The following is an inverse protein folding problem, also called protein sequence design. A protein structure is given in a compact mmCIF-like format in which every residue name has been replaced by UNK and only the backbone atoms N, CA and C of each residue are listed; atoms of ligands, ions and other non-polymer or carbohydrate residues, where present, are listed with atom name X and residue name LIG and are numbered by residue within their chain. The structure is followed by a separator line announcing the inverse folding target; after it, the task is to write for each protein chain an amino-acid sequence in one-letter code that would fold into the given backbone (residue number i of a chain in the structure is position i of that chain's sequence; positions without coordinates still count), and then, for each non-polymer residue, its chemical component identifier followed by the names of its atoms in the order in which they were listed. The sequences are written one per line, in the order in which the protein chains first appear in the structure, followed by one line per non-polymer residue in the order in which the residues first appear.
data_IF_337173181131
#
_entry.id   IF_337173181131
#
_cell.length_a   1.000
_cell.length_b   1.000
_cell.length_c   1.000
_cell.angle_alpha   90.00
_cell.angle_beta   90.00
_cell.angle_gamma   90.00
#
_symmetry.space_group_name_H-M   'P 1'
#
loop_
_entity.id
_entity.type
_entity.pdbx_description
1 polymer ?
#
# COMPACT_ATOMS: atom_id res chain seq x y z
N UNK A 1 31.37 -38.94 0.24
CA UNK A 1 29.99 -38.94 1.46
C UNK A 1 30.47 -36.89 1.67
N UNK A 2 29.63 -36.21 1.44
CA UNK A 2 29.71 -35.02 2.21
C UNK A 2 28.77 -34.47 1.55
N UNK A 3 27.75 -34.45 2.52
CA UNK A 3 26.26 -33.55 2.72
C UNK A 3 26.37 -31.82 3.10
N UNK A 4 26.45 -31.49 2.00
CA UNK A 4 26.21 -30.03 1.86
C UNK A 4 24.73 -29.71 2.87
N UNK A 5 24.56 -29.12 3.70
CA UNK A 5 23.53 -28.62 4.52
C UNK A 5 22.90 -27.52 3.92
N UNK A 6 22.85 -27.55 2.73
CA UNK A 6 21.91 -26.07 2.03
C UNK A 6 20.47 -25.81 2.86
N UNK A 7 20.84 -25.01 3.97
CA UNK A 7 19.92 -24.47 4.36
C UNK A 7 19.08 -23.19 3.53
N UNK A 8 18.50 -23.71 2.53
CA UNK A 8 17.98 -22.57 1.88
C UNK A 8 16.53 -22.78 2.42
N UNK A 9 17.19 -21.08 3.08
CA UNK A 9 16.28 -20.17 4.19
C UNK A 9 15.04 -19.86 3.16
N UNK A 10 13.85 -20.00 3.74
CA UNK A 10 12.55 -19.96 4.01
C UNK A 10 12.14 -18.32 3.42
N UNK A 11 11.96 -18.56 1.42
CA UNK A 11 11.74 -17.09 1.34
C UNK A 11 10.36 -17.17 0.98
N UNK A 12 9.43 -16.88 2.05
CA UNK A 12 7.91 -16.41 1.72
C UNK A 12 7.50 -15.06 1.83
N UNK A 13 8.08 -14.36 0.40
CA UNK A 13 7.68 -13.20 0.19
C UNK A 13 6.16 -13.74 -0.60
N UNK A 14 5.35 -12.95 -0.31
CA UNK A 14 4.18 -12.33 -0.71
C UNK A 14 4.06 -11.90 -1.79
N UNK A 15 5.21 -12.30 -2.85
CA UNK A 15 5.66 -11.68 -4.12
C UNK A 15 3.60 -12.49 -4.74
N UNK A 16 2.75 -12.39 -4.65
CA UNK A 16 2.02 -12.31 -6.12
C UNK A 16 1.80 -11.61 -7.49
N UNK A 17 2.26 -11.91 -8.13
CA UNK A 17 1.96 -11.68 -9.96
C UNK A 17 0.86 -10.88 -10.50
N UNK A 18 0.13 -11.64 -9.76
CA UNK A 18 -1.38 -11.33 -10.14
C UNK A 18 -2.12 -9.69 -9.12
N UNK A 19 -1.68 -8.80 -9.65
CA UNK A 19 -2.30 -7.61 -9.02
C UNK A 19 -3.71 -7.69 -8.23
N UNK A 20 -4.22 -7.96 -9.20
CA UNK A 20 -5.64 -8.51 -8.29
C UNK A 20 -5.84 -9.32 -7.21
N UNK A 21 -5.03 -9.88 -6.53
CA UNK A 21 -4.83 -11.16 -5.93
C UNK A 21 -5.55 -10.83 -4.33
N UNK A 22 -6.77 -11.18 -4.14
CA UNK A 22 -7.56 -10.74 -2.74
C UNK A 22 -6.77 -11.04 -1.40
N UNK A 23 -6.95 -10.62 -0.15
CA UNK A 23 -6.55 -11.22 0.79
C UNK A 23 -6.99 -12.34 1.34
N UNK A 24 -6.29 -13.51 1.66
CA UNK A 24 -6.80 -15.20 1.95
C UNK A 24 -7.39 -14.31 3.43
N UNK A 25 -7.30 -13.54 4.18
CA UNK A 25 -7.94 -13.46 5.43
C UNK A 25 -9.44 -13.02 5.33
N UNK A 26 -10.32 -12.98 5.44
CA UNK A 26 -11.96 -12.25 5.74
C UNK A 26 -11.67 -11.28 6.78
N UNK A 27 -11.91 -9.74 6.17
CA UNK A 27 -11.48 -8.94 7.44
C UNK A 27 -12.62 -8.88 8.00
N UNK A 28 -13.12 -8.87 9.60
CA UNK A 28 -13.63 -8.69 10.34
C UNK A 28 -14.75 -7.87 9.99
N UNK A 29 -16.13 -7.41 10.24
CA UNK A 29 -17.13 -6.27 9.96
C UNK A 29 -16.11 -5.09 10.91
N UNK A 30 -17.30 -3.73 10.48
CA UNK A 30 -16.46 -2.32 10.73
C UNK A 30 -16.63 -2.32 12.19
N UNK A 31 -17.68 -2.82 12.93
CA UNK A 31 -17.56 -2.48 14.66
C UNK A 31 -16.13 -4.11 15.56
N UNK A 32 -14.80 -4.30 14.93
CA UNK A 32 -14.21 -5.03 15.55
C UNK A 32 -13.48 -3.85 15.46
N UNK A 33 -12.92 -3.95 16.73
CA UNK A 33 -11.49 -3.42 17.39
C UNK A 33 -10.30 -3.73 16.82
N UNK A 34 -9.48 -2.55 16.95
CA UNK A 34 -8.49 -2.62 16.62
C UNK A 34 -7.78 -3.53 17.54
N UNK A 35 -6.68 -4.61 17.14
CA UNK A 35 -5.28 -4.86 18.03
C UNK A 35 -4.86 -3.94 18.94
N UNK A 36 -4.24 -4.36 20.30
CA UNK A 36 -3.95 -3.44 21.56
C UNK A 36 -2.31 -3.47 20.29
N UNK A 37 -2.15 -2.13 21.19
CA UNK A 37 -0.10 -2.02 20.45
C UNK A 37 0.61 -2.68 21.51
N UNK A 38 1.98 -3.03 20.95
CA UNK A 38 2.98 -4.09 22.18
C UNK A 38 2.87 -2.96 23.25
N UNK A 39 2.95 -1.92 23.25
CA UNK A 39 3.33 -0.79 24.61
C UNK A 39 1.95 -0.89 25.66
N UNK A 40 0.41 -1.30 25.04
CA UNK A 40 -0.35 -1.50 25.65
C UNK A 40 -0.67 -3.13 26.43
N UNK A 41 0.01 -4.26 25.07
CA UNK A 41 0.26 -5.19 25.52
C UNK A 41 1.39 -5.75 27.33
N UNK A 42 2.23 -4.77 26.75
CA UNK A 42 3.36 -4.51 27.97
C UNK A 42 3.22 -4.46 29.39
N UNK A 43 1.95 -3.60 29.43
CA UNK A 43 1.38 -3.00 30.47
C UNK A 43 -0.32 -3.95 31.08
N UNK A 44 -0.44 -4.55 30.61
CA UNK A 44 -1.60 -5.20 30.91
C UNK A 44 -2.15 -5.88 32.19
N UNK A 45 -0.82 -5.94 33.00
CA UNK A 45 -0.96 -6.77 34.51
C UNK A 45 -1.14 -5.31 35.21
N UNK A 46 -1.02 -4.29 34.85
CA UNK A 46 -1.24 -2.74 35.47
C UNK A 46 -2.31 -1.94 35.41
N UNK A 47 -2.50 -2.14 34.20
CA UNK A 47 -3.98 -1.40 33.94
C UNK A 47 -4.89 -2.01 34.22
N UNK A 48 -5.76 -1.18 34.76
CA UNK A 48 -7.26 -1.47 34.98
C UNK A 48 -7.62 -1.87 33.71
N UNK A 49 -9.01 -2.96 33.28
CA UNK A 49 -9.73 -3.27 32.15
C UNK A 49 -10.53 -2.18 31.70
N UNK A 50 -11.22 -0.87 32.25
CA UNK A 50 -11.30 0.18 31.48
C UNK A 50 -10.96 0.91 30.87
N UNK A 51 -9.37 1.03 31.30
CA UNK A 51 -8.42 2.11 30.44
C UNK A 51 -7.96 1.43 29.16
N UNK A 52 -8.42 0.31 28.63
CA UNK A 52 -7.73 -0.29 27.74
C UNK A 52 -8.74 0.28 26.58
N UNK A 53 -8.15 0.83 25.12
CA UNK A 53 -8.48 1.52 24.28
C UNK A 53 -9.12 0.76 23.59
N UNK A 54 -10.56 1.08 23.54
CA UNK A 54 -11.92 0.32 22.50
C UNK A 54 -12.23 1.27 21.19
N UNK A 55 -11.26 1.33 20.43
CA UNK A 55 -11.35 1.84 19.50
C UNK A 55 -11.77 1.07 17.84
N UNK A 56 -12.97 1.16 17.35
CA UNK A 56 -12.97 0.39 15.96
C UNK A 56 -12.31 0.44 14.94
N UNK A 57 -12.18 -0.63 14.49
CA UNK A 57 -11.35 -0.53 12.56
C UNK A 57 -11.93 0.61 12.21
N UNK A 58 -12.79 0.35 11.61
CA UNK A 58 -13.78 1.69 10.99
C UNK A 58 -13.16 2.91 11.32
N UNK A 59 -12.87 3.52 12.58
CA UNK A 59 -12.77 4.72 13.01
C UNK A 59 -10.84 5.05 12.79
N UNK A 60 -11.60 5.77 11.12
CA UNK A 60 -9.62 5.81 11.25
C UNK A 60 -9.35 7.62 11.80
N UNK A 61 -10.25 8.23 11.95
CA UNK A 61 -9.72 9.50 12.79
C UNK A 61 -9.63 9.14 14.10
N UNK A 62 -9.29 8.19 14.95
CA UNK A 62 -8.84 8.07 16.09
C UNK A 62 -7.81 8.27 16.26
N UNK A 63 -7.06 9.20 17.62
CA UNK A 63 -6.20 9.37 18.14
C UNK A 63 -5.66 8.45 18.70
N UNK A 64 -4.33 8.41 18.80
CA UNK A 64 -3.18 7.39 20.00
C UNK A 64 -3.34 6.33 19.33
N UNK A 65 -3.57 5.66 17.97
CA UNK A 65 -3.51 4.72 17.31
C UNK A 65 -2.36 4.21 16.67
N UNK A 66 -1.36 3.59 16.91
CA UNK A 66 -0.23 3.10 16.88
C UNK A 66 0.09 2.39 15.75
N UNK A 67 1.09 2.01 15.33
CA UNK A 67 1.87 1.17 13.86
C UNK A 67 0.79 0.24 13.77
N UNK A 68 0.99 -0.57 14.54
CA UNK A 68 -0.21 -2.07 14.18
C UNK A 68 -1.89 -1.99 13.98
N UNK A 69 -2.04 -0.83 14.85
CA UNK A 69 -3.37 -0.41 14.35
C UNK A 69 -3.49 0.25 13.46
N UNK A 70 -2.85 0.98 12.79
CA UNK A 70 -3.17 2.04 11.81
C UNK A 70 -2.46 0.99 10.43
N UNK A 71 -1.93 -0.16 10.75
CA UNK A 71 -1.78 -0.90 9.62
C UNK A 71 -3.05 -2.06 8.90
N UNK A 72 -3.42 -2.32 10.80
CA UNK A 72 -4.81 -3.26 10.35
C UNK A 72 -6.17 -2.30 9.69
N UNK A 73 -6.00 -1.01 10.08
CA UNK A 73 -6.92 -0.09 9.51
C UNK A 73 -6.76 0.13 7.90
N UNK A 74 -5.50 0.28 7.68
CA UNK A 74 -5.38 -0.12 5.93
C UNK A 74 -5.61 -0.96 5.05
N UNK A 75 -5.40 -2.15 5.79
CA UNK A 75 -5.12 -3.34 5.48
C UNK A 75 -6.82 -3.68 4.87
N UNK A 76 -7.70 -3.53 6.23
CA UNK A 76 -9.33 -3.22 6.26
C UNK A 76 -9.99 -2.71 5.12
N UNK A 77 -9.06 -1.39 4.80
CA UNK A 77 -9.43 -0.66 3.59
C UNK A 77 -9.21 -1.27 1.79
N UNK A 78 -7.72 -1.83 2.19
CA UNK A 78 -7.33 -3.07 1.13
C UNK A 78 -8.68 -4.01 0.93
N UNK A 79 -9.00 -4.66 1.76
CA UNK A 79 -9.72 -5.46 1.50
C UNK A 79 -11.13 -4.70 1.20
N UNK A 80 -11.11 -4.17 1.58
CA UNK A 80 -12.96 -3.32 1.14
C UNK A 80 -13.01 -3.18 -0.54
N UNK A 81 -11.79 -2.44 -0.76
CA UNK A 81 -11.64 -2.26 -2.19
C UNK A 81 -12.00 -3.68 -3.15
N UNK A 82 -10.96 -4.99 -2.42
CA UNK A 82 -11.16 -6.02 -3.30
C UNK A 82 -12.59 -6.72 -2.88
N UNK A 83 -13.68 -6.25 -2.33
CA UNK A 83 -14.92 -6.87 -1.72
C UNK A 83 -15.60 -6.23 -2.62
N UNK A 84 -15.22 -4.54 -3.39
CA UNK A 84 -16.28 -4.03 -4.23
C UNK A 84 -16.09 -4.45 -5.67
N UNK A 85 -15.17 -5.31 -5.63
CA UNK A 85 -15.33 -5.63 -6.91
C UNK A 85 -16.01 -6.84 -7.23
N UNK A 86 -16.61 -7.22 -6.30
CA UNK A 86 -17.62 -8.63 -6.37
C UNK A 86 -19.20 -8.10 -6.34
N UNK A 87 -19.76 -6.48 -6.30
CA UNK A 87 -20.37 -6.19 -6.51
C UNK A 87 -20.65 -6.17 -7.68
N UNK A 88 -22.13 -6.37 -8.66
CA UNK A 88 -22.44 -6.74 -9.97
C UNK A 88 -23.06 -5.56 -10.52
N UNK A 89 -23.50 -4.83 -10.03
CA UNK A 89 -23.81 -3.43 -10.10
C UNK A 89 -23.06 -2.67 -10.50
N UNK A 90 -22.95 -1.99 -11.56
CA UNK A 90 -21.48 -1.06 -11.90
C UNK A 90 -21.84 0.69 -11.26
N UNK A 91 -22.64 0.89 -11.01
CA UNK A 91 -23.04 2.11 -10.94
C UNK A 91 -22.84 2.11 -8.82
N UNK A 92 -23.37 1.36 -8.72
CA UNK A 92 -22.95 0.68 -6.46
C UNK A 92 -21.90 0.26 -6.39
N UNK A 93 -21.15 -0.28 -7.40
CA UNK A 93 -19.97 -0.61 -7.75
C UNK A 93 -18.92 0.58 -7.50
N UNK A 94 -19.21 1.47 -8.20
CA UNK A 94 -18.01 2.98 -8.87
C UNK A 94 -18.59 3.93 -7.17
N UNK A 95 -19.60 3.69 -6.96
CA UNK A 95 -20.00 4.36 -5.42
C UNK A 95 -19.20 4.24 -4.63
N UNK A 96 -19.09 2.84 -4.30
CA UNK A 96 -18.23 2.13 -3.41
C UNK A 96 -17.24 2.69 -3.43
N UNK A 97 -16.42 2.48 -4.54
CA UNK A 97 -14.92 2.94 -4.98
C UNK A 97 -14.70 4.40 -4.74
N UNK A 98 -15.72 5.28 -4.96
CA UNK A 98 -15.25 6.60 -4.93
C UNK A 98 -15.28 7.19 -2.92
N UNK A 99 -15.95 6.11 -2.32
CA UNK A 99 -16.25 6.37 -0.95
C UNK A 99 -14.93 5.99 -0.64
N UNK A 100 -14.53 4.63 -0.53
CA UNK A 100 -13.15 4.23 -0.50
C UNK A 100 -11.88 5.09 -0.66
N UNK A 101 -11.63 5.50 -1.76
CA UNK A 101 -10.98 6.34 -1.98
C UNK A 101 -10.89 7.89 -1.37
N UNK A 102 -12.22 8.48 -0.93
CA UNK A 102 -11.99 9.28 -0.15
C UNK A 102 -11.30 8.85 1.27
N UNK A 103 -12.02 7.40 1.27
CA UNK A 103 -11.30 7.01 2.80
C UNK A 103 -9.60 7.26 2.73
N UNK A 104 -9.47 6.58 1.85
CA UNK A 104 -7.75 6.27 2.19
C UNK A 104 -7.01 7.66 1.67
N UNK A 105 -7.51 8.66 0.93
CA UNK A 105 -6.95 9.74 1.25
C UNK A 105 -6.99 9.70 2.60
N UNK A 106 -8.01 10.38 3.07
CA UNK A 106 -8.13 10.83 4.52
C UNK A 106 -7.10 9.92 5.51
N UNK A 107 -7.16 8.74 5.17
CA UNK A 107 -6.70 7.99 5.87
C UNK A 107 -4.65 8.41 5.52
N UNK A 108 -4.59 8.53 4.07
CA UNK A 108 -3.01 9.22 4.29
C UNK A 108 -2.72 10.13 4.74
N UNK A 109 -3.85 11.56 4.82
CA UNK A 109 -3.80 12.63 4.82
C UNK A 109 -3.34 12.79 6.79
N UNK A 110 -3.98 11.74 7.44
CA UNK A 110 -3.57 11.43 8.61
C UNK A 110 -2.23 10.93 9.18
N UNK A 111 -1.87 9.96 8.15
CA UNK A 111 -1.02 9.37 8.77
C UNK A 111 0.48 9.20 8.45
N UNK A 112 0.35 10.11 7.43
CA UNK A 112 1.51 10.50 6.32
C UNK A 112 2.11 11.39 7.46
N UNK A 113 1.78 12.92 7.80
CA UNK A 113 2.22 13.83 8.62
C UNK A 113 2.78 13.11 9.95
N UNK A 114 2.09 11.88 10.52
CA UNK A 114 2.36 11.42 11.86
C UNK A 114 3.71 10.42 11.76
N UNK A 115 3.72 9.53 10.61
CA UNK A 115 4.99 9.05 9.88
C UNK A 115 6.41 10.05 10.37
N UNK A 116 6.20 11.42 9.92
CA UNK A 116 7.67 11.99 9.98
C UNK A 116 7.94 12.38 11.35
N UNK A 117 7.08 12.31 12.72
CA UNK A 117 7.18 12.86 13.96
C UNK A 117 7.84 11.23 14.48
N UNK A 118 7.79 9.75 14.43
CA UNK A 118 7.68 8.66 14.74
C UNK A 118 8.09 7.91 13.06
N UNK A 119 9.31 7.89 13.25
CA UNK A 119 10.16 7.32 11.90
C UNK A 119 9.81 5.68 11.91
N UNK A 120 9.06 5.48 11.05
CA UNK A 120 9.39 3.74 10.71
C UNK A 120 7.63 3.32 10.87
N UNK A 121 7.25 3.83 12.15
CA UNK A 121 6.26 3.42 13.04
C UNK A 121 5.22 3.10 12.13
N UNK A 122 4.79 4.10 10.69
CA UNK A 122 4.05 4.08 9.82
C UNK A 122 4.21 3.59 8.18
N UNK A 123 5.23 2.99 8.22
CA UNK A 123 5.40 2.81 6.92
C UNK A 123 4.90 1.36 6.01
N UNK A 124 4.35 0.72 7.33
CA UNK A 124 3.67 -0.57 6.51
C UNK A 124 1.84 -0.50 6.00
N UNK A 125 1.60 0.54 6.96
CA UNK A 125 0.30 1.31 6.89
C UNK A 125 0.00 2.30 5.89
N UNK A 126 1.18 3.16 5.33
CA UNK A 126 1.51 4.08 3.97
C UNK A 126 1.26 3.40 3.25
N UNK A 127 2.05 2.25 3.09
CA UNK A 127 2.23 1.49 1.55
C UNK A 127 0.91 0.45 1.17
N UNK A 128 0.25 0.25 2.34
CA UNK A 128 -1.02 -0.58 1.97
C UNK A 128 -2.11 0.41 1.27
N UNK A 129 -2.54 1.71 2.21
CA UNK A 129 -2.63 2.26 1.71
C UNK A 129 -2.64 2.55 0.04
N UNK A 130 -1.36 2.76 -0.18
CA UNK A 130 -0.99 3.20 -1.92
C UNK A 130 -1.71 1.87 -2.52
N UNK A 131 -1.35 1.00 -1.64
CA UNK A 131 -1.70 -0.55 -2.52
C UNK A 131 -3.13 -0.48 -3.06
N UNK A 132 -3.57 -0.23 -2.25
CA UNK A 132 -5.13 0.08 -2.46
C UNK A 132 -5.45 1.22 -3.29
N UNK A 133 -5.22 2.41 -3.57
CA UNK A 133 -5.72 3.30 -4.37
C UNK A 133 -4.78 3.00 -5.83
N UNK A 134 -3.93 2.25 -6.26
CA UNK A 134 -3.22 1.34 -7.40
C UNK A 134 -4.21 0.69 -7.73
N UNK A 135 -4.69 -0.41 -6.74
CA UNK A 135 -5.66 -1.80 -6.77
C UNK A 135 -6.97 -0.65 -7.43
N UNK A 136 -7.72 -0.13 -6.69
CA UNK A 136 -8.70 0.48 -6.73
C UNK A 136 -8.74 1.12 -8.11
N UNK A 137 -8.21 2.37 -8.56
CA UNK A 137 -7.92 3.10 -9.68
C UNK A 137 -7.86 2.37 -10.72
N UNK A 138 -6.77 1.28 -10.94
CA UNK A 138 -6.69 0.00 -12.32
C UNK A 138 -8.01 -0.45 -12.35
N UNK A 139 -8.73 -0.74 -11.56
CA UNK A 139 -9.63 -1.64 -11.34
C UNK A 139 -10.86 -0.88 -12.49
N UNK A 140 -11.17 0.92 -11.87
CA UNK A 140 -12.05 1.42 -12.56
C UNK A 140 -11.46 1.85 -14.11
N UNK A 141 -10.43 1.73 -14.29
CA UNK A 141 -9.84 1.81 -15.69
C UNK A 141 -9.75 0.78 -16.63
N UNK A 142 -9.90 -0.62 -15.79
CA UNK A 142 -10.30 -1.86 -16.59
C UNK A 142 -11.94 -1.79 -16.99
N UNK A 143 -12.90 -1.01 -16.75
CA UNK A 143 -14.37 -1.56 -17.18
C UNK A 143 -14.65 -1.23 -18.43
N UNK A 144 -15.58 -1.85 -18.95
CA UNK A 144 -15.77 -1.70 -20.29
C UNK A 144 -16.63 -0.26 -20.58
N UNK A 145 -16.41 0.48 -21.88
CA UNK A 145 -16.94 1.01 -21.73
C UNK A 145 -18.29 1.70 -22.25
N UNK A 146 -19.14 0.45 -22.54
CA UNK A 146 -20.05 0.11 -23.04
C UNK A 146 -21.42 -0.19 -21.99
N UNK A 147 -20.68 -0.01 -20.55
CA UNK A 147 -21.25 -0.47 -19.22
C UNK A 147 -21.93 0.72 -18.24
N UNK A 148 -21.30 1.67 -19.00
CA UNK A 148 -21.32 3.00 -17.61
C UNK A 148 -22.14 3.80 -18.53
N UNK A 149 -23.68 4.04 -18.07
CA UNK A 149 -24.74 5.63 -18.20
C UNK A 149 -24.38 5.81 -16.27
N UNK A 150 -23.09 6.01 -15.91
CA UNK A 150 -23.30 6.45 -13.90
C UNK A 150 -24.42 7.27 -14.14
N UNK A 151 -25.30 7.43 -13.14
CA UNK A 151 -26.06 8.16 -13.02
C UNK A 151 -25.53 9.49 -12.65
N UNK A 152 -24.18 9.58 -11.90
CA UNK A 152 -23.62 10.06 -10.55
C UNK A 152 -22.37 11.32 -11.80
N UNK A 153 -21.68 10.18 -12.34
CA UNK A 153 -20.30 10.78 -13.13
C UNK A 153 -20.56 10.30 -14.62
N UNK A 154 -20.10 10.80 -16.14
CA UNK A 154 -19.47 10.35 -16.69
C UNK A 154 -18.61 9.44 -16.76
N UNK A 155 -18.33 8.70 -17.29
CA UNK A 155 -17.29 7.46 -17.76
C UNK A 155 -16.06 8.38 -17.36
N UNK A 156 -16.20 8.77 -18.64
CA UNK A 156 -14.71 9.61 -19.16
C UNK A 156 -14.12 10.42 -17.70
N UNK A 157 -14.92 10.85 -16.80
CA UNK A 157 -14.42 11.57 -15.24
C UNK A 157 -14.16 11.01 -14.88
N UNK A 158 -14.58 9.40 -14.62
CA UNK A 158 -13.91 8.45 -13.78
C UNK A 158 -12.40 8.16 -14.05
N UNK A 159 -12.26 7.55 -15.84
CA UNK A 159 -10.80 7.16 -16.09
C UNK A 159 -10.18 8.73 -15.62
N UNK A 160 -10.45 9.79 -15.98
CA UNK A 160 -9.39 11.46 -15.61
C UNK A 160 -8.97 11.05 -14.62
N UNK A 161 -10.30 11.51 -13.06
CA UNK A 161 -9.39 11.28 -12.08
C UNK A 161 -8.78 9.76 -11.28
N UNK A 162 -9.04 8.69 -12.18
CA UNK A 162 -8.27 7.23 -11.92
C UNK A 162 -6.84 7.42 -12.31
N UNK A 163 -6.74 8.29 -13.68
CA UNK A 163 -5.62 8.28 -14.61
C UNK A 163 -4.49 9.49 -13.20
N UNK A 164 -5.45 10.57 -12.84
CA UNK A 164 -4.65 11.79 -12.34
C UNK A 164 -4.58 11.37 -10.90
N UNK A 165 -4.96 10.22 -9.84
CA UNK A 165 -4.31 9.48 -8.95
C UNK A 165 -3.83 8.40 -8.88
N UNK A 166 -3.09 7.49 -10.46
CA UNK A 166 -2.24 6.99 -10.47
C UNK A 166 -1.22 7.76 -10.93
N UNK A 167 -1.15 9.02 -11.31
CA UNK A 167 -0.05 9.46 -11.44
C UNK A 167 0.76 10.53 -10.10
N UNK A 168 -0.27 10.54 -9.30
CA UNK A 168 -0.15 10.90 -7.95
C UNK A 168 0.81 10.40 -6.99
N UNK A 169 0.02 8.81 -6.80
CA UNK A 169 0.54 7.96 -6.13
C UNK A 169 1.91 7.18 -6.75
N UNK A 170 1.96 7.29 -8.29
CA UNK A 170 3.53 6.85 -8.93
C UNK A 170 4.82 7.77 -8.45
N UNK A 171 4.21 9.23 -8.69
CA UNK A 171 5.26 10.16 -7.82
C UNK A 171 5.63 9.77 -6.47
N UNK A 172 4.48 9.74 -5.47
CA UNK A 172 5.19 9.45 -4.39
C UNK A 172 5.81 8.04 -4.03
N UNK A 173 5.48 6.77 -4.74
CA UNK A 173 6.63 5.87 -4.80
C UNK A 173 7.38 6.46 -5.48
N UNK A 174 7.86 7.07 -5.82
CA UNK A 174 9.25 7.35 -6.78
C UNK A 174 10.26 8.02 -5.53
N UNK A 175 9.13 9.21 -4.90
CA UNK A 175 9.79 9.73 -3.92
C UNK A 175 10.79 8.67 -2.75
N UNK A 176 9.69 7.97 -2.21
CA UNK A 176 9.97 7.14 -1.35
C UNK A 176 11.22 5.80 -1.72
N UNK A 177 11.61 5.72 -3.28
CA UNK A 177 12.31 5.17 -4.10
C UNK A 177 13.53 5.85 -3.92
N UNK A 178 13.25 7.33 -3.98
CA UNK A 178 14.82 7.91 -3.88
C UNK A 178 15.27 8.27 -2.43
N UNK A 179 14.12 8.36 -1.25
CA UNK A 179 15.20 8.36 -0.58
C UNK A 179 15.23 7.16 0.05
N UNK A 180 15.08 5.74 -0.29
CA UNK A 180 15.35 4.79 -0.24
C UNK A 180 17.28 4.54 -0.85
N UNK A 181 17.17 5.39 -1.83
CA UNK A 181 18.41 5.30 -2.84
C UNK A 181 19.28 6.20 -1.86
N UNK A 182 19.24 7.42 -1.40
CA UNK A 182 19.78 8.26 -0.99
C UNK A 182 21.19 8.05 -0.38
N UNK A 183 22.53 8.42 -0.67
CA UNK A 183 23.29 8.47 0.34
C UNK A 183 22.99 8.50 1.95
N UNK A 184 23.73 7.73 2.58
CA UNK A 184 23.33 7.59 4.04
C UNK A 184 24.21 8.32 4.76
N UNK A 185 23.89 9.21 5.50
CA UNK A 185 25.01 9.64 6.50
C UNK A 185 25.09 8.14 7.12
N UNK A 186 26.40 8.72 7.74
CA UNK A 186 27.14 7.07 8.38
C UNK A 186 26.31 5.86 9.22
N UNK A 187 25.41 6.49 9.95
CA UNK A 187 24.37 5.82 10.59
C UNK A 187 23.06 5.59 10.17
N UNK A 188 22.80 5.90 9.04
CA UNK A 188 21.21 5.87 8.61
C UNK A 188 21.11 4.46 7.40
N UNK A 189 22.48 3.74 6.34
CA UNK A 189 22.14 2.86 5.21
C UNK A 189 21.14 2.24 6.06
N UNK A 190 21.65 0.84 7.06
CA UNK A 190 20.68 -0.10 7.48
C UNK A 190 19.50 -0.36 7.61
N UNK A 191 18.88 1.06 8.43
CA UNK A 191 17.65 1.59 9.23
C UNK A 191 16.81 1.64 8.26
N UNK A 192 17.14 1.90 6.83
CA UNK A 192 16.01 2.52 5.76
C UNK A 192 15.57 0.90 5.03
N UNK A 193 16.21 0.48 4.51
CA UNK A 193 15.86 -0.55 3.90
C UNK A 193 15.09 -1.62 4.46
N UNK A 194 16.14 -2.10 5.78
CA UNK A 194 14.69 -2.79 7.10
C UNK A 194 13.85 -2.36 7.90
N UNK A 195 13.42 -1.22 7.63
CA UNK A 195 12.27 -0.54 7.84
C UNK A 195 11.16 -0.78 6.79
N UNK A 196 11.69 -1.17 5.55
CA UNK A 196 10.74 -1.25 3.92
C UNK A 196 9.76 -2.57 4.50
N UNK A 197 8.69 -2.02 4.62
CA UNK A 197 7.28 -3.42 4.50
C UNK A 197 7.17 -4.07 3.14
N UNK A 198 6.97 -5.23 3.24
CA UNK A 198 6.75 -6.42 2.36
C UNK A 198 6.03 -6.28 1.38
N UNK A 199 5.07 -5.11 1.53
CA UNK A 199 4.36 -4.52 0.18
C UNK A 199 4.67 -3.54 -0.83
N UNK A 200 6.18 -2.96 -0.35
CA UNK A 200 6.77 -1.71 -1.61
C UNK A 200 6.98 -2.57 -2.42
N UNK A 201 7.16 -3.96 -2.69
CA UNK A 201 7.79 -4.31 -4.43
C UNK A 201 7.00 -4.21 -4.87
N UNK A 202 5.43 -4.63 -4.25
CA UNK A 202 4.30 -4.58 -5.36
C UNK A 202 4.03 -2.56 -5.66
N UNK A 203 3.90 -2.09 -4.56
CA UNK A 203 3.97 -0.44 -4.75
C UNK A 203 5.17 0.03 -6.20
N UNK A 204 6.24 -0.50 -6.21
CA UNK A 204 7.30 -0.14 -6.81
C UNK A 204 6.92 -0.56 -8.45
N UNK A 205 6.35 -2.17 -8.62
CA UNK A 205 5.63 -2.56 -9.77
C UNK A 205 4.92 -1.76 -10.77
N UNK A 206 4.02 -1.78 -9.37
CA UNK A 206 2.45 -0.82 -10.29
C UNK A 206 3.09 0.12 -10.30
N UNK A 207 4.21 0.94 -10.06
CA UNK A 207 4.49 2.32 -10.19
C UNK A 207 5.38 2.57 -11.80
N UNK A 208 6.14 1.49 -11.71
CA UNK A 208 6.72 0.98 -12.80
C UNK A 208 5.64 0.80 -14.16
N UNK A 209 4.88 -0.40 -13.71
CA UNK A 209 3.47 -0.22 -14.90
C UNK A 209 2.64 0.59 -15.15
N UNK A 210 2.56 1.33 -14.21
CA UNK A 210 1.95 2.81 -15.03
C UNK A 210 2.49 3.46 -16.03
N UNK A 211 4.46 3.99 -15.17
CA UNK A 211 4.87 4.98 -15.93
C UNK A 211 4.94 4.00 -17.74
N UNK A 212 4.90 3.05 -17.73
CA UNK A 212 5.21 1.73 -18.96
C UNK A 212 4.09 1.56 -19.78
N UNK A 213 2.90 2.08 -19.10
CA UNK A 213 1.17 1.82 -19.79
C UNK A 213 0.65 3.35 -20.07
N UNK A 214 2.04 4.79 -19.72
CA UNK A 214 1.44 6.18 -19.72
C UNK A 214 2.16 6.87 -21.42
N UNK A 215 1.39 7.18 -22.45
CA UNK A 215 1.57 7.74 -23.49
C UNK A 215 1.99 9.10 -23.23
N UNK A 216 2.34 9.16 -22.20
CA UNK A 216 2.96 11.28 -22.41
C UNK A 216 4.01 11.01 -22.56
N UNK A 217 4.12 11.95 -23.83
CA UNK A 217 5.23 11.86 -24.41
C UNK A 217 5.95 13.35 -23.90
N UNK A 218 5.13 14.25 -22.87
CA UNK A 218 6.30 15.57 -22.65
C UNK A 218 6.77 15.35 -21.67
N UNK A 219 6.87 14.60 -20.94
CA UNK A 219 8.22 14.24 -19.57
C UNK A 219 8.81 12.54 -19.96
N UNK A 220 9.95 12.62 -21.09
CA UNK A 220 10.64 11.16 -21.23
C UNK A 220 11.30 10.73 -20.66
N UNK A 221 12.37 12.20 -20.20
CA UNK A 221 13.39 11.92 -19.58
C UNK A 221 13.10 11.83 -18.02
N UNK A 222 12.21 12.89 -17.58
CA UNK A 222 11.85 12.54 -15.94
C UNK A 222 11.33 10.87 -15.89
N UNK A 223 10.57 10.31 -16.90
CA UNK A 223 9.82 9.02 -16.66
C UNK A 223 10.74 7.95 -16.91
N UNK A 224 11.84 8.11 -17.83
CA UNK A 224 13.00 6.97 -17.82
C UNK A 224 14.04 7.41 -16.49
N UNK A 225 14.19 8.36 -15.95
CA UNK A 225 14.61 8.58 -14.60
C UNK A 225 14.14 7.84 -13.35
N UNK A 226 12.24 7.82 -13.40
CA UNK A 226 11.88 7.00 -12.74
C UNK A 226 11.85 5.89 -12.55
N UNK A 227 11.98 5.04 -14.12
CA UNK A 227 11.77 3.85 -13.68
C UNK A 227 13.36 3.32 -13.75
N UNK A 228 14.67 4.01 -13.32
CA UNK A 228 15.59 3.39 -13.42
C UNK A 228 15.81 3.22 -11.88
N UNK A 229 15.33 4.73 -11.48
CA UNK A 229 15.16 5.21 -9.59
C UNK A 229 14.51 3.57 -8.81
N UNK A 230 12.91 3.61 -9.83
CA UNK A 230 12.48 2.73 -8.96
C UNK A 230 13.11 0.75 -9.05
N UNK A 231 13.66 0.43 -10.70
CA UNK A 231 14.16 -0.28 -10.71
C UNK A 231 15.31 -0.59 -10.07
N UNK A 232 16.62 0.09 -9.37
CA UNK A 232 17.59 0.32 -8.54
C UNK A 232 16.91 0.18 -7.29
N UNK A 233 16.00 0.29 -6.96
CA UNK A 233 15.25 0.76 -5.73
C UNK A 233 14.86 -0.82 -5.11
N UNK A 234 14.36 -1.72 -5.90
CA UNK A 234 13.76 -2.99 -6.07
C UNK A 234 15.01 -3.68 -5.59
N UNK A 235 16.10 -3.95 -6.87
CA UNK A 235 17.34 -4.48 -6.70
C UNK A 235 17.88 -4.37 -5.20
N UNK A 236 18.23 -3.45 -4.85
CA UNK A 236 18.40 -2.83 -3.42
C UNK A 236 17.49 -3.70 -2.07
N UNK A 237 15.87 -3.42 -2.62
CA UNK A 237 15.68 -3.86 -1.20
C UNK A 237 15.62 -5.70 -1.58
N UNK A 238 16.27 -6.50 -2.58
CA UNK A 238 15.51 -8.09 -2.60
C UNK A 238 17.29 -8.61 -2.48
N UNK A 239 18.25 -7.69 -3.11
CA UNK A 239 19.72 -8.16 -2.25
C UNK A 239 19.61 -8.19 -1.07
N UNK A 240 18.82 -7.33 -0.17
CA UNK A 240 19.23 -6.97 1.23
C UNK A 240 18.59 -8.58 1.98
N UNK A 241 17.00 -9.03 1.44
CA UNK A 241 16.47 -10.27 1.97
C UNK A 241 17.16 -11.56 1.19
N UNK A 242 18.00 -11.81 0.17
CA UNK A 242 18.41 -12.95 -0.13
C UNK A 242 17.52 -13.45 -1.34
N UNK A 243 16.93 -12.55 -2.21
CA UNK A 243 15.61 -12.69 -3.26
C UNK A 243 16.75 -12.84 -4.07
N UNK A 244 16.79 -14.30 -4.88
CA UNK A 244 17.41 -14.73 -5.92
C UNK A 244 16.69 -13.93 -6.98
N UNK A 245 16.88 -12.68 -7.98
CA UNK A 245 16.55 -12.18 -9.07
C UNK A 245 16.46 -13.20 -10.14
N UNK A 246 15.48 -13.68 -10.20
CA UNK A 246 14.82 -14.96 -11.34
C UNK A 246 14.09 -13.71 -12.00
N UNK A 247 14.42 -12.90 -12.61
CA UNK A 247 14.04 -12.48 -13.62
C UNK A 247 14.16 -12.58 -15.55
N UNK A 248 13.11 -13.44 -15.55
CA UNK A 248 13.06 -13.55 -17.07
C UNK A 248 11.60 -14.29 -17.09
#
# INVERSE_FOLDING_TARGET
MNAKNSTAGRAFLNEVMAFDQPLVTIFPRGHTQLPLESEVLDQLDVLSPQSVPTIPVSCLTAPKVGGFGRTAQATCLLDQVFKSFETVDIDSRLLQLDGLDTSIQTFLSLVIPQGHARRGNFCAAVHLAIRALFTLHWHILRQPPQVVRAKFKPLEGWYRNSQEALETVTKIVIDIAESLLAPATANTVTFTVDAMPLVYPYNARAALKHINTSTRVEDADWLRNADGVLKKSLDRYFERWGVSNSWT
#
